data_IF_042523270522
#
_entry.id   IF_042523270522
#
_cell.length_a   1.000
_cell.length_b   1.000
_cell.length_c   1.000
_cell.angle_alpha   90.00
_cell.angle_beta   90.00
_cell.angle_gamma   90.00
#
_symmetry.space_group_name_H-M   'P 1'
#
loop_
_entity.id
_entity.type
_entity.pdbx_description
1 polymer ?
#
# COMPACT_ATOMS: atom_id res chain seq x y z
N UNK A 1 11.67 4.19 1.75
CA UNK A 1 11.61 3.23 0.78
C UNK A 1 12.84 2.06 1.02
N UNK A 2 14.01 1.91 1.75
CA UNK A 2 14.76 1.06 2.20
C UNK A 2 13.90 0.06 3.58
N UNK A 3 13.13 0.67 4.21
CA UNK A 3 12.06 -0.01 5.08
C UNK A 3 11.37 -0.69 4.49
N UNK A 4 10.75 -0.64 2.97
CA UNK A 4 9.29 -0.46 2.65
C UNK A 4 9.92 -2.38 2.25
N UNK A 5 11.09 -2.10 1.42
CA UNK A 5 11.75 -3.26 0.57
C UNK A 5 12.05 -4.13 2.05
N UNK A 6 12.90 -3.64 3.03
CA UNK A 6 13.25 -4.36 4.26
C UNK A 6 11.54 -5.60 4.36
N UNK A 7 10.56 -4.59 4.64
CA UNK A 7 9.00 -5.64 5.34
C UNK A 7 8.87 -6.23 4.05
N UNK A 8 8.42 -5.67 2.84
CA UNK A 8 7.58 -6.76 1.59
C UNK A 8 8.62 -7.86 1.87
N UNK A 9 10.50 -8.11 1.53
CA UNK A 9 11.13 -9.10 1.71
C UNK A 9 11.17 -10.51 3.33
N UNK A 10 10.77 -9.70 4.25
CA UNK A 10 10.34 -10.10 5.26
C UNK A 10 9.28 -11.64 5.52
N UNK A 11 7.90 -10.13 4.35
CA UNK A 11 6.58 -10.19 5.13
C UNK A 11 6.44 -12.02 3.83
N UNK A 12 7.24 -11.77 2.73
CA UNK A 12 6.95 -12.74 1.75
C UNK A 12 8.07 -14.36 2.13
N UNK A 13 9.17 -14.31 3.38
CA UNK A 13 9.28 -15.22 3.65
C UNK A 13 8.72 -15.46 5.06
N UNK A 14 7.89 -15.29 5.82
CA UNK A 14 7.00 -15.01 6.46
C UNK A 14 5.80 -15.63 6.02
N UNK A 15 5.09 -15.46 5.44
CA UNK A 15 3.70 -15.40 4.37
C UNK A 15 3.71 -16.57 3.12
N UNK A 16 4.79 -17.00 3.19
CA UNK A 16 5.27 -17.81 1.53
C UNK A 16 4.82 -17.10 0.64
N UNK A 17 4.54 -15.86 0.26
CA UNK A 17 4.05 -15.31 -0.90
C UNK A 17 5.55 -14.60 -1.70
N UNK A 18 5.20 -14.29 -2.63
CA UNK A 18 6.33 -14.00 -3.70
C UNK A 18 5.62 -12.11 -4.31
N UNK A 19 5.60 -11.38 -3.41
CA UNK A 19 5.06 -9.89 -3.83
C UNK A 19 6.76 -9.60 -4.09
N UNK A 20 6.86 -9.26 -5.30
CA UNK A 20 8.03 -8.42 -6.49
C UNK A 20 8.36 -7.10 -6.06
N UNK A 21 6.72 -6.23 -6.13
CA UNK A 21 6.46 -4.78 -6.34
C UNK A 21 5.22 -3.88 -5.83
N UNK A 22 4.74 -2.77 -5.58
CA UNK A 22 3.79 -2.19 -5.44
C UNK A 22 3.85 -1.21 -6.60
N UNK A 23 2.27 -1.27 -7.12
CA UNK A 23 1.62 -0.96 -8.54
C UNK A 23 1.97 0.81 -7.89
N UNK A 24 2.15 1.60 -8.80
CA UNK A 24 2.51 2.62 -8.85
C UNK A 24 1.75 3.74 -8.15
N UNK A 25 -0.01 4.11 -7.98
CA UNK A 25 -0.61 4.45 -7.24
C UNK A 25 -0.62 3.76 -6.05
N UNK A 26 0.16 2.86 -5.63
CA UNK A 26 0.44 2.34 -4.52
C UNK A 26 1.26 2.89 -3.97
N UNK A 27 2.51 3.03 -4.39
CA UNK A 27 3.70 4.16 -3.97
C UNK A 27 3.26 5.23 -3.30
N UNK A 28 2.23 5.73 -4.68
CA UNK A 28 1.81 7.69 -4.28
C UNK A 28 1.18 7.21 -2.92
N UNK A 29 -0.04 6.65 -2.48
CA UNK A 29 -0.42 6.66 -1.46
C UNK A 29 0.37 6.24 -0.03
N UNK A 30 1.36 5.20 -0.40
CA UNK A 30 2.15 5.23 0.77
C UNK A 30 3.08 6.13 1.00
N UNK A 31 2.96 7.44 -0.10
CA UNK A 31 4.37 8.24 -0.10
C UNK A 31 3.39 9.67 0.74
N UNK A 32 2.17 9.64 0.29
CA UNK A 32 1.41 10.60 1.03
C UNK A 32 0.67 10.64 2.30
N UNK A 33 0.94 9.24 2.91
CA UNK A 33 0.31 8.64 4.34
C UNK A 33 1.52 9.13 4.73
N UNK A 34 0.75 9.87 5.96
CA UNK A 34 1.81 9.96 7.30
C UNK A 34 1.91 9.40 8.14
N UNK A 35 1.24 7.64 8.01
CA UNK A 35 1.66 6.83 8.74
C UNK A 35 1.63 7.02 10.68
N UNK A 36 0.64 7.32 11.07
CA UNK A 36 0.69 7.95 12.50
C UNK A 36 0.84 7.01 12.93
N UNK A 37 0.49 5.80 13.23
CA UNK A 37 1.05 4.59 13.48
C UNK A 37 2.44 3.73 12.91
N UNK A 38 3.38 4.77 12.50
CA UNK A 38 5.07 4.62 12.25
C UNK A 38 5.02 3.02 11.75
N UNK A 39 5.77 2.99 11.10
CA UNK A 39 6.36 1.29 10.32
C UNK A 39 5.52 -0.05 10.87
N UNK A 40 5.22 0.40 12.24
CA UNK A 40 3.62 -1.04 12.77
C UNK A 40 3.05 -0.47 12.13
N UNK A 41 2.40 0.46 11.29
CA UNK A 41 1.02 0.19 10.79
C UNK A 41 1.25 0.04 9.07
N UNK A 42 2.66 0.54 9.05
CA UNK A 42 3.14 0.12 7.42
C UNK A 42 3.40 -1.25 7.23
N UNK A 43 4.15 -2.13 8.19
CA UNK A 43 3.78 -3.20 8.67
C UNK A 43 2.83 -3.89 8.25
N UNK A 44 1.34 -3.72 9.27
CA UNK A 44 0.39 -4.08 9.27
C UNK A 44 -0.30 -4.13 8.26
N UNK A 45 -0.35 -2.91 7.02
CA UNK A 45 -0.95 -3.19 5.90
C UNK A 45 -0.07 -3.74 4.67
N UNK A 46 0.93 -4.11 5.09
CA UNK A 46 1.74 -4.83 3.81
C UNK A 46 0.94 -6.26 3.93
N UNK A 47 1.28 -6.59 5.09
CA UNK A 47 0.66 -8.02 5.71
C UNK A 47 -0.55 -8.06 5.25
N UNK A 48 -1.68 -7.31 5.35
CA UNK A 48 -2.62 -7.29 4.75
C UNK A 48 -3.12 -7.23 3.34
N UNK A 49 -2.49 -7.19 2.95
CA UNK A 49 -1.98 -7.11 1.51
C UNK A 49 -1.73 -7.89 0.83
N UNK A 50 -1.14 -8.60 1.83
CA UNK A 50 0.32 -10.35 1.15
C UNK A 50 -0.62 -11.36 1.47
N UNK A 51 -1.96 -11.18 2.71
CA UNK A 51 -2.49 -12.41 2.58
C UNK A 51 -3.89 -12.48 1.51
N UNK A 52 -3.85 -11.60 1.15
CA UNK A 52 -5.38 -11.67 0.10
C UNK A 52 -4.48 -11.41 -1.68
N UNK A 53 -3.61 -11.31 -1.91
CA UNK A 53 -2.85 -11.24 -3.30
C UNK A 53 -2.58 -12.40 -3.90
N UNK A 54 -3.66 -12.48 -5.02
CA UNK A 54 -2.96 -13.59 -5.73
C UNK A 54 -2.41 -13.76 -6.85
N UNK A 55 -0.98 -13.02 -7.24
CA UNK A 55 -0.08 -12.54 -7.79
C UNK A 55 1.29 -11.41 -6.95
N UNK A 56 2.31 -11.21 -7.75
CA UNK A 56 3.06 -10.18 -7.50
C UNK A 56 3.08 -9.25 -7.34
N UNK A 57 1.85 -8.07 -7.47
CA UNK A 57 2.05 -6.78 -7.24
C UNK A 57 0.73 -6.45 -6.48
N UNK A 58 1.22 -5.46 -5.83
CA UNK A 58 0.05 -5.26 -4.28
C UNK A 58 -0.65 -3.78 -5.41
N UNK A 59 -1.79 -3.50 -5.59
CA UNK A 59 -2.99 -2.44 -5.82
C UNK A 59 -3.52 -2.13 -5.05
N UNK A 60 -4.28 -1.04 -5.17
CA UNK A 60 -4.84 -0.47 -4.00
C UNK A 60 -5.94 -1.16 -4.26
N UNK A 61 -6.60 -2.01 -4.81
CA UNK A 61 -7.56 -2.66 -4.35
C UNK A 61 -7.49 -3.96 -3.06
N UNK A 62 -6.16 -4.42 -3.10
CA UNK A 62 -5.57 -5.17 -2.10
C UNK A 62 -5.27 -4.25 -0.41
N UNK A 63 -5.11 -2.76 -0.70
CA UNK A 63 -4.82 -2.11 0.35
C UNK A 63 -6.38 -1.98 1.74
N UNK A 64 -6.08 -1.37 2.99
CA UNK A 64 -7.05 -1.26 3.71
C UNK A 64 -8.15 -0.41 3.10
N UNK A 65 -8.95 -0.17 3.76
CA UNK A 65 -10.49 0.41 3.29
C UNK A 65 -10.01 2.01 3.19
N UNK A 66 -9.35 2.52 4.63
CA UNK A 66 -9.29 4.05 4.76
C UNK A 66 -7.81 4.46 3.49
N UNK A 67 -7.09 3.70 3.03
CA UNK A 67 -6.38 4.13 2.07
C UNK A 67 -6.65 4.53 1.02
N UNK A 68 -7.46 3.06 0.34
CA UNK A 68 -8.08 3.33 -0.45
C UNK A 68 -9.35 4.91 -0.87
N UNK A 69 -9.87 4.92 0.46
CA UNK A 69 -10.98 6.21 0.59
C UNK A 69 -10.15 7.37 0.48
N UNK A 70 -8.92 7.26 1.42
CA UNK A 70 -7.74 9.00 0.93
C UNK A 70 -8.13 8.76 -0.75
N UNK A 71 -7.14 8.03 -1.21
CA UNK A 71 -7.20 8.35 -2.75
C UNK A 71 -8.07 8.36 -3.82
N UNK A 72 -9.13 7.65 -3.50
CA UNK A 72 -10.56 8.07 -4.07
C UNK A 72 -10.67 9.80 -3.68
N UNK A 73 -10.80 10.19 -2.38
CA UNK A 73 -10.63 11.47 -2.03
C UNK A 73 -10.16 12.77 -2.72
N UNK A 74 -8.92 12.50 -2.77
CA UNK A 74 -7.70 13.05 -3.74
C UNK A 74 -8.13 12.79 -5.21
N UNK A 75 -8.64 11.74 -5.78
CA UNK A 75 -8.92 11.84 -7.08
C UNK A 75 -10.12 12.95 -7.48
N UNK A 76 -11.15 13.21 -6.76
CA UNK A 76 -12.31 13.44 -6.58
C UNK A 76 -12.01 14.71 -6.68
N UNK A 77 -10.74 15.53 -5.83
CA UNK A 77 -10.46 16.84 -5.40
C UNK A 77 -10.07 17.42 -6.69
N UNK A 78 -8.94 16.44 -7.40
CA UNK A 78 -8.42 16.88 -8.50
C UNK A 78 -8.77 17.62 -9.40
N UNK A 79 -10.17 16.40 -9.93
CA UNK A 79 -11.37 16.54 -10.96
C UNK A 79 -12.04 18.15 -10.42
N UNK A 80 -12.34 18.24 -9.10
CA UNK A 80 -13.71 19.49 -9.16
C UNK A 80 -12.34 20.43 -9.45
N UNK A 81 -11.31 20.40 -8.95
CA UNK A 81 -10.43 21.77 -9.20
C UNK A 81 -9.34 22.00 -10.41
N UNK A 82 -9.93 21.13 -11.44
CA UNK A 82 -9.88 21.03 -12.86
C UNK A 82 -10.43 21.31 -13.56
N UNK A 83 -11.96 21.69 -12.97
CA UNK A 83 -13.42 22.25 -14.13
C UNK A 83 -13.06 23.79 -13.52
#
# INVERSE_FOLDING_TARGET
EREREFLIKKLNSELGSNVLSLDERVRDIFMEHDWPGNIRELENVLERAMNVIEGMIIQVHHLPAYLRKKALKEELNHEIFTM
#
